data_IF_164575417684
#
_entry.id   IF_164575417684
#
_cell.length_a   1.000
_cell.length_b   1.000
_cell.length_c   1.000
_cell.angle_alpha   90.00
_cell.angle_beta   90.00
_cell.angle_gamma   90.00
#
_symmetry.space_group_name_H-M   'P 1'
#
loop_
_entity.id
_entity.type
_entity.pdbx_description
1 polymer ?
#
# COMPACT_ATOMS: atom_id res chain seq x y z
N UNK A 1 0.86 17.27 1.28
CA UNK A 1 1.82 15.84 0.48
C UNK A 1 2.34 15.43 1.75
N UNK A 2 2.30 13.80 1.35
CA UNK A 2 2.67 13.43 2.84
C UNK A 2 3.75 12.40 2.62
N UNK A 3 5.03 11.93 3.51
CA UNK A 3 5.78 11.20 3.24
C UNK A 3 6.01 9.75 4.10
N UNK A 4 5.73 8.54 3.40
CA UNK A 4 6.38 7.21 4.34
C UNK A 4 7.51 6.52 3.29
N UNK A 5 7.96 5.47 4.30
CA UNK A 5 8.88 5.03 3.62
C UNK A 5 8.76 3.45 4.44
N UNK A 6 9.96 2.84 4.16
CA UNK A 6 9.69 1.52 4.12
C UNK A 6 10.99 1.20 5.57
N UNK A 7 10.85 0.33 6.45
CA UNK A 7 11.55 0.15 7.66
C UNK A 7 12.99 0.29 7.61
N UNK A 8 13.73 0.00 6.54
CA UNK A 8 14.88 0.44 5.70
C UNK A 8 15.76 1.82 5.27
N UNK A 9 14.04 2.38 4.87
CA UNK A 9 14.40 3.97 4.20
C UNK A 9 14.91 3.47 2.65
N UNK A 10 14.69 2.32 2.38
CA UNK A 10 15.07 1.82 0.52
C UNK A 10 14.29 2.30 -0.33
N UNK A 11 13.00 2.42 0.62
CA UNK A 11 11.64 3.09 -0.62
C UNK A 11 10.61 3.72 -0.22
N UNK A 12 10.90 5.08 -1.05
CA UNK A 12 9.72 5.98 -0.11
C UNK A 12 8.53 5.85 -1.19
N UNK A 13 7.76 6.47 -0.39
CA UNK A 13 6.11 6.71 -1.00
C UNK A 13 5.80 8.18 -0.47
N UNK A 14 5.13 9.09 -1.28
CA UNK A 14 4.58 9.81 -1.44
C UNK A 14 3.62 9.83 -2.32
N UNK A 15 2.29 10.73 -0.75
CA UNK A 15 0.49 10.94 -1.54
C UNK A 15 0.13 12.44 -1.39
N UNK A 16 -0.29 12.67 -1.72
CA UNK A 16 -1.07 14.31 -1.77
C UNK A 16 -1.57 14.59 -0.72
N UNK A 17 -2.29 13.79 0.41
CA UNK A 17 -2.93 14.02 1.26
C UNK A 17 -3.38 13.38 2.15
N UNK A 18 -3.70 12.88 3.04
CA UNK A 18 -3.90 11.97 4.34
C UNK A 18 -5.37 11.51 4.21
N UNK A 19 -5.71 10.11 3.69
CA UNK A 19 -7.06 9.08 3.57
C UNK A 19 -8.05 9.71 4.71
N UNK A 20 -9.27 10.26 4.62
CA UNK A 20 -10.46 10.68 5.44
C UNK A 20 -10.70 8.62 6.02
N UNK A 21 -10.53 7.49 5.38
CA UNK A 21 -10.85 5.95 5.78
C UNK A 21 -9.91 4.91 5.31
N UNK A 22 -9.08 4.43 6.12
CA UNK A 22 -8.36 3.28 5.96
C UNK A 22 -9.38 1.82 5.49
N UNK A 23 -8.80 1.80 4.15
CA UNK A 23 -9.17 -0.13 3.94
C UNK A 23 -8.61 -1.40 5.34
N UNK A 24 -9.13 -2.24 5.46
CA UNK A 24 -8.53 -3.31 6.61
C UNK A 24 -8.95 -4.25 5.86
N UNK A 25 -8.43 -5.12 4.89
CA UNK A 25 -8.99 -6.31 4.26
C UNK A 25 -8.79 -7.27 4.73
N UNK A 26 -9.75 -8.69 4.77
CA UNK A 26 -9.52 -9.43 6.06
C UNK A 26 -9.43 -10.79 4.49
N UNK A 27 -8.55 -10.34 3.60
CA UNK A 27 -8.33 -11.26 2.31
C UNK A 27 -7.38 -12.15 2.83
N UNK A 28 -6.72 -13.68 2.21
CA UNK A 28 -5.99 -14.43 2.90
C UNK A 28 -4.52 -13.74 3.01
N UNK A 29 -4.18 -12.64 2.16
CA UNK A 29 -2.42 -11.98 1.85
C UNK A 29 -2.88 -10.52 2.95
N UNK A 30 -3.71 -9.66 2.34
CA UNK A 30 -3.61 -8.90 3.62
C UNK A 30 -3.92 -8.80 5.31
N UNK A 31 -4.71 -9.91 5.45
CA UNK A 31 -4.88 -10.57 6.99
C UNK A 31 -3.14 -10.86 7.27
N UNK A 32 -2.45 -11.29 6.49
CA UNK A 32 -1.07 -11.84 7.16
C UNK A 32 -0.42 -10.61 7.16
N UNK A 33 -0.32 -9.72 5.94
CA UNK A 33 0.48 -8.16 5.99
C UNK A 33 0.12 -7.47 7.16
N UNK A 34 -1.06 -7.59 7.65
CA UNK A 34 -1.88 -6.36 8.03
C UNK A 34 -1.40 -5.11 8.01
N UNK A 35 -2.17 -5.05 6.59
CA UNK A 35 -1.57 -3.84 5.79
C UNK A 35 -3.24 -2.90 5.85
N UNK A 36 -2.32 -1.40 6.27
CA UNK A 36 -4.26 -0.35 6.46
C UNK A 36 -3.76 0.73 5.37
N UNK A 37 -4.67 0.20 4.28
CA UNK A 37 -5.07 1.01 2.69
C UNK A 37 -5.27 2.30 2.78
N UNK A 38 -4.67 2.86 2.79
CA UNK A 38 -5.55 4.51 2.24
C UNK A 38 -5.24 4.05 0.03
N UNK A 39 -6.27 4.73 -0.08
CA UNK A 39 -6.69 4.71 -1.27
C UNK A 39 -6.32 6.04 -2.28
N UNK A 40 -5.56 5.70 -3.89
CA UNK A 40 -5.58 7.00 -4.49
C UNK A 40 -5.19 6.73 -6.05
N UNK A 41 -5.20 7.50 -6.98
CA UNK A 41 -5.47 7.59 -8.30
C UNK A 41 -3.33 7.13 -8.27
N UNK A 42 -3.42 6.45 -9.15
CA UNK A 42 -2.41 6.13 -9.31
C UNK A 42 -0.76 7.43 -10.02
N UNK A 43 -1.71 7.97 -10.29
CA UNK A 43 -1.07 9.20 -11.18
C UNK A 43 -0.49 10.04 -9.94
N UNK A 44 -1.38 10.34 -8.57
CA UNK A 44 -0.85 10.87 -7.56
C UNK A 44 0.12 9.97 -6.33
N UNK A 45 0.33 9.12 -6.93
CA UNK A 45 1.12 8.46 -5.93
C UNK A 45 2.69 8.26 -6.55
N UNK A 46 3.72 8.88 -6.03
CA UNK A 46 5.56 8.75 -6.28
C UNK A 46 5.42 7.89 -5.07
N UNK A 47 6.21 6.99 -6.09
CA UNK A 47 7.26 5.99 -5.30
C UNK A 47 8.66 6.01 -6.11
N UNK A 48 9.80 5.97 -4.94
CA UNK A 48 11.12 6.43 -5.15
C UNK A 48 11.76 5.42 -4.45
N UNK A 49 12.63 4.74 -5.70
CA UNK A 49 13.33 3.47 -5.24
C UNK A 49 14.88 3.19 -5.69
N UNK A 50 15.68 4.00 -5.24
CA UNK A 50 17.01 4.42 -5.71
C UNK A 50 18.10 3.18 -5.79
N UNK A 51 17.62 2.41 -4.83
CA UNK A 51 18.39 1.62 -4.69
C UNK A 51 17.60 -0.35 -5.23
N UNK A 52 16.86 -0.15 -6.33
CA UNK A 52 16.29 -0.89 -6.65
C UNK A 52 15.72 -2.26 -5.89
N UNK A 53 14.91 -1.87 -4.86
CA UNK A 53 14.54 -2.81 -3.27
C UNK A 53 13.41 -3.10 -3.69
N UNK A 54 12.40 -2.74 -4.55
CA UNK A 54 11.07 -2.93 -4.25
C UNK A 54 10.82 -4.23 -5.51
N UNK A 55 10.29 -4.92 -4.81
CA UNK A 55 9.67 -6.48 -5.23
C UNK A 55 8.45 -6.50 -5.75
N UNK A 56 7.68 -6.85 -6.70
CA UNK A 56 6.35 -7.36 -7.03
C UNK A 56 6.30 -8.77 -6.47
N UNK A 57 4.92 -8.77 -6.24
CA UNK A 57 4.55 -9.92 -6.00
C UNK A 57 2.77 -10.03 -6.86
N UNK A 58 2.61 -11.26 -7.12
CA UNK A 58 1.32 -11.38 -8.10
C UNK A 58 0.75 -12.71 -7.74
N UNK A 59 -0.47 -12.47 -7.25
CA UNK A 59 -1.44 -13.25 -6.64
C UNK A 59 -2.56 -13.43 -7.44
N UNK A 60 -3.46 -14.94 -7.04
CA UNK A 60 -4.48 -15.13 -6.92
C UNK A 60 -4.87 -14.86 -8.87
N UNK A 61 -6.24 -13.66 -8.39
CA UNK A 61 -6.75 -13.43 -10.04
C UNK A 61 -5.67 -12.48 -10.73
N UNK A 62 -4.84 -12.72 -10.12
CA UNK A 62 -3.50 -11.53 -10.91
C UNK A 62 -4.33 -10.17 -11.49
N UNK A 63 -4.91 -9.56 -11.12
CA UNK A 63 -5.49 -8.11 -11.10
C UNK A 63 -4.69 -7.14 -9.70
N UNK A 64 -3.60 -7.04 -9.50
CA UNK A 64 -2.87 -6.42 -8.67
C UNK A 64 -1.68 -6.78 -8.28
N UNK A 65 -0.43 -6.21 -8.02
CA UNK A 65 0.62 -6.15 -7.67
C UNK A 65 1.09 -5.60 -6.86
N UNK A 66 1.72 -6.62 -5.40
CA UNK A 66 1.93 -6.50 -4.17
C UNK A 66 3.39 -5.93 -4.23
N UNK A 67 3.77 -4.54 -3.96
CA UNK A 67 5.20 -4.29 -3.85
C UNK A 67 5.61 -4.41 -2.22
N UNK A 68 7.19 -4.93 -1.83
CA UNK A 68 8.03 -5.00 -1.14
C UNK A 68 9.26 -4.58 -0.87
N UNK A 69 9.55 -4.15 0.09
CA UNK A 69 11.16 -4.08 0.22
C UNK A 69 11.50 -4.91 0.19
N UNK A 70 12.71 -5.44 -0.41
CA UNK A 70 13.49 -6.95 -0.64
C UNK A 70 14.60 -6.51 1.09
N UNK A 71 14.84 -5.46 1.02
CA UNK A 71 15.79 -5.14 2.36
C UNK A 71 15.14 -5.60 4.03
N UNK A 72 13.75 -5.42 4.21
CA UNK A 72 13.09 -5.07 5.54
C UNK A 72 11.93 -6.16 5.08
N UNK A 73 11.40 -6.44 3.93
CA UNK A 73 10.01 -7.37 4.49
C UNK A 73 8.72 -6.05 4.40
N UNK A 74 9.13 -5.07 4.46
CA UNK A 74 7.84 -4.15 4.66
C UNK A 74 7.15 -4.25 3.05
N UNK A 75 5.47 -3.97 3.28
CA UNK A 75 4.51 -3.96 2.07
C UNK A 75 4.24 -2.57 1.95
N UNK A 76 5.10 -2.09 0.95
CA UNK A 76 4.50 -0.71 0.70
C UNK A 76 3.29 -0.13 0.63
N UNK A 77 3.11 -1.06 -1.04
CA UNK A 77 2.02 -0.58 -1.74
C UNK A 77 1.30 -1.74 -2.79
N UNK A 78 0.23 -1.24 -3.20
CA UNK A 78 -0.26 -2.42 -4.22
C UNK A 78 -0.14 -1.56 -5.39
N UNK A 79 0.05 -1.58 -6.86
CA UNK A 79 -0.57 -1.61 -8.20
C UNK A 79 -1.30 -2.12 -8.77
N UNK A 80 -2.56 -1.60 -9.35
CA UNK A 80 -3.62 -2.61 -10.10
C UNK A 80 -2.47 -2.88 -11.44
N UNK A 81 -2.89 -3.92 -12.26
CA UNK A 81 -2.19 -4.82 -13.08
C UNK A 81 -3.16 -4.66 -14.82
N UNK A 82 -2.38 -4.02 -15.30
CA UNK A 82 -3.39 -3.20 -16.65
C UNK A 82 -4.33 -2.21 -16.63
N UNK A 83 -4.65 -1.60 -17.70
CA UNK A 83 -5.82 -0.38 -17.63
C UNK A 83 -6.94 -1.05 -16.74
N UNK A 84 -7.02 -1.79 -15.88
CA UNK A 84 -8.47 -2.25 -15.75
C UNK A 84 -8.37 -1.18 -14.12
N UNK A 85 -7.87 -0.54 -13.61
CA UNK A 85 -8.21 0.69 -12.72
C UNK A 85 -7.13 1.53 -12.41
N UNK A 86 -7.68 2.71 -12.40
CA UNK A 86 -6.64 3.89 -12.08
C UNK A 86 -6.27 3.89 -10.71
N UNK A 87 -6.58 3.01 -9.73
CA UNK A 87 -6.46 3.18 -8.24
C UNK A 87 -5.72 2.71 -7.70
N UNK A 88 -4.55 3.33 -6.66
CA UNK A 88 -3.59 2.18 -6.10
C UNK A 88 -3.78 2.33 -4.26
N UNK A 89 -3.42 1.13 -3.71
CA UNK A 89 -3.21 1.13 -2.15
C UNK A 89 -2.19 1.50 -2.05
N UNK A 90 -2.34 2.40 -0.64
CA UNK A 90 -0.37 2.69 0.07
C UNK A 90 -0.89 2.36 1.69
N UNK A 91 -0.01 1.32 1.92
CA UNK A 91 0.55 1.25 3.48
C UNK A 91 0.18 2.21 3.84
N UNK A 92 -0.78 2.21 4.98
CA UNK A 92 -0.19 3.49 5.76
C UNK A 92 0.58 3.88 7.10
N UNK A 93 0.50 2.18 7.25
CA UNK A 93 1.26 1.82 7.87
C UNK A 93 3.29 2.33 7.92
N UNK A 94 3.21 2.61 6.92
CA UNK A 94 4.83 2.77 6.69
C UNK A 94 4.76 4.64 6.63
N UNK A 95 3.69 5.60 6.97
CA UNK A 95 4.10 6.72 7.54
C UNK A 95 4.43 6.99 8.99
N UNK A 96 4.37 7.64 9.94
CA UNK A 96 4.61 8.45 10.90
C UNK A 96 3.17 8.03 11.34
N UNK A 97 3.16 7.36 12.71
CA UNK A 97 2.07 6.85 13.36
C UNK A 97 1.05 8.22 13.74
N UNK A 98 1.02 9.06 13.82
CA UNK A 98 0.72 9.93 13.76
C UNK A 98 -0.52 10.74 12.70
N UNK A 99 0.16 9.91 11.60
CA UNK A 99 -0.36 10.24 10.25
C UNK A 99 -1.50 9.64 10.13
N UNK A 100 -2.00 8.47 10.53
CA UNK A 100 -2.76 6.91 10.54
C UNK A 100 -3.99 6.79 11.78
N UNK A 101 -3.26 6.59 12.90
CA UNK A 101 -3.75 6.18 13.84
C UNK A 101 -4.99 6.56 14.47
N UNK A 102 -5.75 7.65 13.92
CA UNK A 102 -6.77 8.26 14.36
C UNK A 102 -8.01 8.19 13.32
N UNK A 103 -7.13 7.95 12.01
CA UNK A 103 -8.36 7.59 10.79
C UNK A 103 -9.37 6.40 10.87
N UNK A 104 -10.49 6.29 10.91
CA UNK A 104 -11.34 5.54 11.31
C UNK A 104 -10.91 4.29 9.88
N UNK A 105 -11.05 3.22 10.24
CA UNK A 105 -10.92 1.61 9.40
C UNK A 105 -12.17 1.10 8.79
N UNK A 106 -12.36 1.22 8.09
CA UNK A 106 -13.53 0.18 6.81
C UNK A 106 -13.05 -1.11 7.18
N UNK A 107 -13.46 -2.22 7.81
CA UNK A 107 -13.42 -3.29 6.85
C UNK A 107 -14.01 -3.71 5.91
N UNK A 108 -13.14 -4.89 5.13
CA UNK A 108 -13.41 -4.57 3.54
C UNK A 108 -13.60 -6.28 3.40
N UNK A 109 -14.22 -7.49 3.18
CA UNK A 109 -14.96 -8.43 3.23
C UNK A 109 -14.11 -8.64 1.69
N UNK A 110 -12.39 -9.17 1.31
CA UNK A 110 -11.95 -9.45 0.19
C UNK A 110 -11.65 -11.40 0.30
N UNK A 111 -11.88 -11.82 1.33
CA UNK A 111 -12.04 -13.07 1.80
C UNK A 111 -13.43 -13.46 1.01
N UNK A 112 -14.80 -13.11 1.04
CA UNK A 112 -15.55 -13.24 0.29
C UNK A 112 -16.33 -12.82 -1.02
N UNK A 113 -14.64 -12.54 -2.06
CA UNK A 113 -14.94 -12.36 -3.11
C UNK A 113 -14.29 -13.71 -4.03
#
# INVERSE_FOLDING_TARGET
MIEGHCHCRAVHITVPVRPETLGDCNCSLCSRLGALWGYYPAEEVTVSDPQNRLVGYVQGDRTLTMHHCSTCGCTTHWSPIGRSSSRMGVNMRMFDRSVWEDIPHRLIDGAGW
#
